data_IF_450372421788
#
_entry.id   IF_450372421788
#
_cell.length_a   1.000
_cell.length_b   1.000
_cell.length_c   1.000
_cell.angle_alpha   90.00
_cell.angle_beta   90.00
_cell.angle_gamma   90.00
#
_symmetry.space_group_name_H-M   'P 1'
#
loop_
_entity.id
_entity.type
_entity.pdbx_description
1 polymer ?
2 non-polymer ?
3 non-polymer ?
4 water ?
#
# COMPACT_ATOMS: atom_id res chain seq x y z
N UNK A 8 21.53 -39.11 -8.40
CA UNK A 8 21.08 -40.51 -8.52
C UNK A 8 20.55 -40.98 -7.15
N UNK A 9 19.37 -41.62 -7.16
CA UNK A 9 18.64 -42.21 -6.01
C UNK A 9 18.32 -41.11 -4.97
N UNK A 10 17.13 -40.53 -5.14
CA UNK A 10 16.38 -39.69 -4.18
C UNK A 10 15.53 -40.65 -3.35
N UNK A 11 14.83 -40.21 -2.29
CA UNK A 11 13.92 -41.10 -1.57
C UNK A 11 12.61 -41.19 -2.36
N UNK A 12 11.76 -42.12 -1.93
CA UNK A 12 10.43 -42.43 -2.50
C UNK A 12 9.55 -41.18 -2.39
N UNK A 13 8.83 -40.80 -3.48
CA UNK A 13 7.82 -39.76 -3.38
C UNK A 13 6.84 -40.08 -2.24
N UNK A 14 6.69 -41.37 -1.89
CA UNK A 14 5.74 -41.84 -0.84
C UNK A 14 6.12 -41.30 0.54
N UNK A 15 7.39 -40.91 0.79
CA UNK A 15 7.87 -40.40 2.10
C UNK A 15 8.41 -38.98 1.97
N UNK A 16 8.45 -38.41 0.77
CA UNK A 16 9.05 -37.09 0.52
C UNK A 16 8.35 -36.45 -0.67
N UNK A 17 7.31 -35.65 -0.40
CA UNK A 17 6.30 -35.30 -1.42
C UNK A 17 6.91 -34.49 -2.56
N UNK A 18 8.05 -33.84 -2.33
CA UNK A 18 8.69 -32.88 -3.26
C UNK A 18 9.32 -33.58 -4.48
N UNK A 19 9.71 -34.85 -4.35
CA UNK A 19 10.40 -35.60 -5.45
C UNK A 19 9.39 -36.44 -6.26
N UNK A 20 8.09 -36.25 -6.15
CA UNK A 20 7.14 -36.78 -7.17
C UNK A 20 7.69 -36.29 -8.52
N UNK A 21 7.53 -37.04 -9.60
CA UNK A 21 8.03 -36.62 -10.93
C UNK A 21 7.29 -35.36 -11.39
N UNK A 22 8.05 -34.39 -11.90
CA UNK A 22 7.52 -33.24 -12.66
C UNK A 22 6.67 -33.75 -13.81
N UNK A 23 5.42 -33.31 -13.86
CA UNK A 23 4.43 -33.50 -14.96
C UNK A 23 3.53 -32.27 -14.98
N UNK A 24 2.57 -32.21 -15.91
CA UNK A 24 1.59 -31.10 -15.96
C UNK A 24 0.55 -31.31 -14.86
N UNK A 25 0.66 -32.42 -14.13
CA UNK A 25 -0.13 -32.67 -12.90
C UNK A 25 0.29 -31.70 -11.80
N UNK A 26 1.56 -31.27 -11.77
CA UNK A 26 2.12 -30.63 -10.56
C UNK A 26 2.89 -29.34 -10.87
N UNK A 27 3.47 -29.16 -12.07
CA UNK A 27 4.37 -28.00 -12.38
C UNK A 27 4.24 -27.62 -13.85
N UNK A 28 4.29 -26.32 -14.15
CA UNK A 28 4.21 -25.73 -15.52
C UNK A 28 5.25 -24.62 -15.68
N UNK A 29 6.07 -24.71 -16.72
CA UNK A 29 7.12 -23.72 -17.08
C UNK A 29 6.64 -22.90 -18.28
N UNK A 30 7.02 -21.62 -18.36
CA UNK A 30 6.85 -20.81 -19.61
C UNK A 30 7.65 -21.54 -20.70
N UNK A 31 7.06 -21.74 -21.87
CA UNK A 31 7.74 -22.36 -23.04
C UNK A 31 7.84 -21.31 -24.15
N UNK A 32 8.93 -20.55 -24.13
CA UNK A 32 9.15 -19.38 -25.01
C UNK A 32 10.66 -19.08 -25.11
N UNK A 33 10.99 -18.07 -25.92
CA UNK A 33 12.40 -17.76 -26.27
C UNK A 33 13.14 -17.28 -25.02
N UNK A 34 12.44 -16.60 -24.10
CA UNK A 34 13.03 -16.07 -22.84
C UNK A 34 13.47 -17.26 -21.98
N UNK A 35 12.63 -18.30 -21.90
CA UNK A 35 12.81 -19.47 -21.00
C UNK A 35 13.81 -20.48 -21.59
N UNK A 36 14.35 -20.21 -22.79
CA UNK A 36 15.39 -21.05 -23.44
C UNK A 36 16.67 -21.04 -22.61
N UNK A 37 17.24 -19.84 -22.44
CA UNK A 37 18.53 -19.61 -21.74
C UNK A 37 18.34 -19.78 -20.23
N UNK A 38 19.04 -20.74 -19.60
CA UNK A 38 19.30 -20.76 -18.15
C UNK A 38 18.15 -21.33 -17.33
N UNK A 39 17.87 -20.69 -16.19
CA UNK A 39 16.90 -21.12 -15.13
C UNK A 39 15.50 -21.16 -15.74
N UNK A 40 14.81 -22.32 -15.82
CA UNK A 40 13.44 -22.36 -16.31
C UNK A 40 12.52 -21.45 -15.48
N UNK A 41 11.55 -20.83 -16.14
CA UNK A 41 10.61 -19.82 -15.56
C UNK A 41 9.30 -20.53 -15.22
N UNK A 42 8.85 -20.38 -13.97
CA UNK A 42 7.71 -21.14 -13.40
C UNK A 42 6.42 -20.39 -13.76
N UNK A 43 5.44 -21.07 -14.36
CA UNK A 43 4.10 -20.51 -14.66
C UNK A 43 3.13 -20.87 -13.52
N UNK A 44 3.28 -22.06 -12.96
CA UNK A 44 2.45 -22.51 -11.83
C UNK A 44 2.80 -23.92 -11.43
N UNK A 45 2.25 -24.36 -10.29
CA UNK A 45 2.40 -25.74 -9.79
C UNK A 45 1.62 -25.92 -8.53
N UNK A 46 1.50 -27.16 -8.03
CA UNK A 46 1.10 -27.40 -6.61
C UNK A 46 2.04 -26.56 -5.74
N UNK A 47 1.59 -26.16 -4.57
CA UNK A 47 2.45 -25.47 -3.58
C UNK A 47 3.65 -26.37 -3.25
N UNK A 48 3.46 -27.68 -3.21
CA UNK A 48 4.59 -28.64 -2.99
C UNK A 48 5.66 -28.36 -4.04
N UNK A 49 5.27 -28.31 -5.30
CA UNK A 49 6.22 -28.14 -6.41
C UNK A 49 6.86 -26.76 -6.36
N UNK A 50 6.13 -25.72 -5.98
CA UNK A 50 6.70 -24.35 -5.92
C UNK A 50 7.75 -24.27 -4.79
N UNK A 51 7.44 -24.89 -3.66
CA UNK A 51 8.42 -24.99 -2.54
C UNK A 51 9.67 -25.73 -3.04
N UNK A 52 9.48 -26.82 -3.77
CA UNK A 52 10.61 -27.62 -4.29
C UNK A 52 11.53 -26.68 -5.08
N UNK A 53 10.96 -25.96 -6.05
CA UNK A 53 11.71 -25.03 -6.94
C UNK A 53 12.20 -23.80 -6.17
N UNK A 54 11.56 -23.44 -5.06
CA UNK A 54 12.04 -22.32 -4.20
C UNK A 54 13.36 -22.69 -3.52
N UNK A 55 13.64 -23.99 -3.37
CA UNK A 55 14.76 -24.56 -2.60
C UNK A 55 15.41 -25.66 -3.45
N UNK A 56 15.63 -25.38 -4.75
CA UNK A 56 16.04 -26.42 -5.75
C UNK A 56 17.53 -26.73 -5.57
N UNK A 57 17.91 -28.01 -5.58
CA UNK A 57 19.34 -28.43 -5.35
C UNK A 57 20.23 -27.98 -6.52
N UNK A 58 19.69 -28.00 -7.74
CA UNK A 58 20.47 -27.94 -9.00
C UNK A 58 20.96 -26.52 -9.29
N UNK A 59 20.34 -25.47 -8.75
CA UNK A 59 20.78 -24.06 -8.92
C UNK A 59 20.09 -23.15 -7.89
N UNK A 60 20.66 -21.97 -7.67
CA UNK A 60 20.07 -20.87 -6.87
C UNK A 60 19.04 -20.16 -7.74
N UNK A 61 18.04 -19.51 -7.15
CA UNK A 61 16.97 -18.80 -7.92
C UNK A 61 16.59 -17.56 -7.13
N UNK A 62 17.48 -16.57 -7.07
CA UNK A 62 17.22 -15.38 -6.25
C UNK A 62 15.90 -14.69 -6.64
N UNK A 63 15.54 -14.70 -7.93
CA UNK A 63 14.38 -13.95 -8.49
C UNK A 63 13.09 -14.63 -8.03
N UNK A 64 13.07 -15.95 -8.06
CA UNK A 64 11.90 -16.74 -7.62
C UNK A 64 11.72 -16.52 -6.12
N UNK A 65 12.80 -16.60 -5.34
CA UNK A 65 12.79 -16.42 -3.87
C UNK A 65 12.17 -15.06 -3.54
N UNK A 66 12.58 -14.01 -4.24
CA UNK A 66 12.05 -12.64 -4.02
C UNK A 66 10.55 -12.54 -4.37
N UNK A 67 10.17 -13.00 -5.55
CA UNK A 67 8.76 -12.95 -6.03
C UNK A 67 7.89 -13.78 -5.08
N UNK A 68 8.33 -15.00 -4.78
CA UNK A 68 7.64 -15.94 -3.87
C UNK A 68 7.32 -15.29 -2.53
N UNK A 69 8.34 -14.69 -1.90
CA UNK A 69 8.19 -14.24 -0.50
C UNK A 69 7.38 -12.96 -0.44
N UNK A 70 7.33 -12.21 -1.54
CA UNK A 70 6.41 -11.04 -1.75
C UNK A 70 4.99 -11.54 -1.92
N UNK A 71 4.78 -12.65 -2.63
CA UNK A 71 3.44 -13.00 -3.17
C UNK A 71 2.76 -14.17 -2.44
N UNK A 72 3.50 -14.95 -1.64
CA UNK A 72 3.05 -16.33 -1.27
C UNK A 72 1.73 -16.26 -0.50
N UNK A 73 1.44 -15.15 0.19
CA UNK A 73 0.30 -15.05 1.12
C UNK A 73 -1.01 -15.08 0.33
N UNK A 74 -0.96 -14.83 -0.98
CA UNK A 74 -2.15 -14.96 -1.85
C UNK A 74 -2.43 -16.43 -2.16
N UNK A 75 -1.62 -17.40 -1.69
CA UNK A 75 -1.89 -18.83 -2.00
C UNK A 75 -1.51 -19.81 -0.89
N UNK A 76 -0.93 -19.30 0.20
CA UNK A 76 -0.28 -20.11 1.26
C UNK A 76 -0.25 -19.27 2.53
N UNK A 77 -0.66 -19.80 3.69
CA UNK A 77 -0.50 -19.08 4.98
C UNK A 77 0.97 -19.12 5.40
N UNK A 78 1.43 -18.12 6.20
CA UNK A 78 2.78 -18.14 6.75
C UNK A 78 3.11 -19.36 7.60
N UNK A 79 2.13 -19.84 8.36
CA UNK A 79 2.30 -21.04 9.20
C UNK A 79 2.55 -22.22 8.25
N UNK A 80 1.77 -22.33 7.17
CA UNK A 80 1.90 -23.46 6.23
C UNK A 80 3.24 -23.33 5.49
N UNK A 81 3.73 -22.13 5.22
CA UNK A 81 5.01 -21.98 4.47
C UNK A 81 6.13 -22.52 5.36
N UNK A 82 6.15 -22.11 6.62
CA UNK A 82 7.13 -22.67 7.58
C UNK A 82 7.02 -24.19 7.59
N UNK A 83 5.81 -24.75 7.64
CA UNK A 83 5.62 -26.23 7.74
C UNK A 83 6.22 -26.90 6.51
N UNK A 84 5.95 -26.32 5.34
CA UNK A 84 6.49 -26.82 4.05
C UNK A 84 8.03 -26.66 4.02
N UNK A 85 8.61 -25.58 4.52
CA UNK A 85 10.11 -25.47 4.50
C UNK A 85 10.74 -26.49 5.47
N UNK A 86 10.07 -26.82 6.56
CA UNK A 86 10.59 -27.82 7.55
C UNK A 86 10.42 -29.21 6.94
N UNK A 87 9.25 -29.51 6.36
CA UNK A 87 8.98 -30.76 5.63
C UNK A 87 10.03 -30.95 4.51
N UNK A 88 10.30 -29.90 3.74
CA UNK A 88 11.36 -29.92 2.70
C UNK A 88 12.70 -30.30 3.33
N UNK A 89 13.02 -29.75 4.50
CA UNK A 89 14.33 -29.83 5.17
C UNK A 89 14.60 -31.24 5.69
N UNK A 90 13.58 -31.88 6.21
CA UNK A 90 13.63 -33.22 6.83
C UNK A 90 13.61 -34.27 5.70
N UNK A 91 14.68 -34.31 4.91
CA UNK A 91 14.85 -35.20 3.71
C UNK A 91 15.19 -36.62 4.16
N UNK A 92 14.34 -37.64 3.89
CA UNK A 92 14.67 -39.04 4.23
C UNK A 92 15.81 -39.66 3.41
N UNK A 93 16.35 -40.78 3.91
CA UNK A 93 17.37 -41.61 3.22
C UNK A 93 16.72 -42.27 1.99
N UNK A 94 17.41 -42.32 0.83
CA UNK A 94 16.92 -43.07 -0.32
C UNK A 94 16.66 -44.55 0.03
N UNK A 95 15.80 -45.21 -0.73
CA UNK A 95 15.60 -46.69 -0.65
C UNK A 95 16.88 -47.34 -1.17
N UNK A 96 17.60 -48.15 -0.36
CA UNK A 96 18.86 -48.78 -0.79
C UNK A 96 18.63 -50.12 -1.52
N UNK A 97 19.50 -51.14 -1.35
CA UNK A 97 19.50 -52.40 -2.17
C UNK A 97 18.12 -53.06 -2.08
N UNK A 115 24.36 -42.53 -0.25
CA UNK A 115 24.06 -41.52 0.81
C UNK A 115 25.14 -40.41 0.77
N UNK A 116 26.39 -40.74 0.46
CA UNK A 116 27.50 -39.75 0.48
C UNK A 116 27.30 -38.70 -0.63
N UNK A 117 26.95 -39.12 -1.85
CA UNK A 117 26.60 -38.17 -2.95
C UNK A 117 25.25 -37.49 -2.68
N UNK A 118 24.27 -38.24 -2.17
CA UNK A 118 22.92 -37.78 -1.81
C UNK A 118 23.05 -36.63 -0.81
N UNK A 119 23.80 -36.87 0.27
CA UNK A 119 24.10 -35.89 1.34
C UNK A 119 24.80 -34.63 0.79
N UNK A 120 25.68 -34.70 -0.20
CA UNK A 120 26.44 -33.47 -0.61
C UNK A 120 25.84 -32.84 -1.89
N UNK A 121 25.15 -33.60 -2.75
CA UNK A 121 24.64 -33.11 -4.06
C UNK A 121 23.13 -32.83 -3.97
N UNK A 122 22.43 -33.45 -3.02
CA UNK A 122 20.99 -33.20 -2.77
C UNK A 122 20.79 -32.50 -1.42
N UNK A 123 21.02 -33.22 -0.30
CA UNK A 123 20.60 -32.75 1.05
C UNK A 123 21.21 -31.37 1.34
N UNK A 124 22.53 -31.27 1.43
CA UNK A 124 23.22 -30.04 1.88
C UNK A 124 22.80 -28.87 0.97
N UNK A 125 22.86 -29.03 -0.37
CA UNK A 125 22.40 -27.97 -1.27
C UNK A 125 20.95 -27.55 -0.97
N UNK A 126 20.05 -28.48 -0.65
CA UNK A 126 18.60 -28.20 -0.44
C UNK A 126 18.42 -27.47 0.90
N UNK A 127 19.14 -27.91 1.92
CA UNK A 127 19.00 -27.39 3.30
C UNK A 127 19.53 -25.96 3.34
N UNK A 128 20.63 -25.67 2.64
CA UNK A 128 21.20 -24.30 2.51
C UNK A 128 20.19 -23.42 1.75
N UNK A 129 19.55 -23.96 0.71
CA UNK A 129 18.55 -23.18 -0.07
C UNK A 129 17.37 -22.87 0.85
N UNK A 130 16.94 -23.80 1.72
CA UNK A 130 15.90 -23.49 2.74
C UNK A 130 16.38 -22.36 3.64
N UNK A 131 17.59 -22.50 4.23
CA UNK A 131 18.10 -21.52 5.22
C UNK A 131 18.23 -20.16 4.52
N UNK A 132 18.60 -20.17 3.22
CA UNK A 132 18.65 -18.93 2.41
C UNK A 132 17.25 -18.32 2.32
N UNK A 133 16.20 -19.13 2.10
CA UNK A 133 14.79 -18.65 2.10
C UNK A 133 14.48 -18.02 3.47
N UNK A 134 14.81 -18.70 4.57
CA UNK A 134 14.52 -18.20 5.93
C UNK A 134 15.19 -16.83 6.09
N UNK A 135 16.35 -16.67 5.49
CA UNK A 135 17.21 -15.46 5.66
C UNK A 135 16.55 -14.30 4.92
N UNK A 136 16.14 -14.50 3.67
CA UNK A 136 15.33 -13.50 2.92
C UNK A 136 14.02 -13.20 3.68
N UNK A 137 13.36 -14.25 4.18
CA UNK A 137 12.08 -14.16 4.91
C UNK A 137 12.25 -13.20 6.10
N UNK A 138 13.24 -13.43 6.95
CA UNK A 138 13.29 -12.59 8.18
C UNK A 138 13.85 -11.21 7.82
N UNK A 139 14.66 -11.10 6.76
CA UNK A 139 15.33 -9.85 6.34
C UNK A 139 14.27 -8.87 5.79
N UNK A 140 13.43 -9.36 4.87
CA UNK A 140 12.54 -8.51 4.03
C UNK A 140 11.05 -8.63 4.39
N UNK A 141 10.64 -9.60 5.19
CA UNK A 141 9.19 -9.78 5.49
C UNK A 141 9.00 -10.18 6.96
N UNK A 142 9.76 -9.56 7.86
CA UNK A 142 9.73 -9.84 9.31
C UNK A 142 8.36 -9.48 9.88
N UNK A 143 7.62 -8.61 9.20
CA UNK A 143 6.22 -8.34 9.58
C UNK A 143 5.48 -9.67 9.78
N UNK A 144 5.76 -10.70 9.01
CA UNK A 144 5.00 -11.97 9.18
C UNK A 144 5.17 -12.48 10.60
N UNK A 145 6.38 -12.34 11.15
CA UNK A 145 6.72 -12.82 12.51
C UNK A 145 6.20 -11.82 13.56
N UNK A 146 6.21 -10.53 13.21
CA UNK A 146 5.69 -9.47 14.13
C UNK A 146 4.18 -9.69 14.28
N UNK A 147 3.53 -10.11 13.20
CA UNK A 147 2.07 -10.35 13.21
C UNK A 147 1.73 -11.66 13.93
N UNK A 148 2.69 -12.57 14.13
CA UNK A 148 2.43 -13.92 14.69
C UNK A 148 3.67 -14.40 15.46
N UNK A 149 3.66 -14.21 16.77
CA UNK A 149 4.75 -14.61 17.70
C UNK A 149 4.95 -16.12 17.64
N UNK A 150 3.86 -16.89 17.47
CA UNK A 150 3.90 -18.37 17.39
C UNK A 150 4.70 -18.74 16.14
N UNK A 151 4.48 -18.06 15.02
CA UNK A 151 5.26 -18.33 13.79
C UNK A 151 6.75 -18.19 14.11
N UNK A 152 7.13 -17.15 14.81
CA UNK A 152 8.54 -16.87 15.13
C UNK A 152 9.05 -17.91 16.14
N UNK A 153 8.23 -18.36 17.10
CA UNK A 153 8.61 -19.41 18.10
C UNK A 153 8.99 -20.66 17.33
N UNK A 154 8.18 -21.04 16.33
CA UNK A 154 8.39 -22.25 15.52
C UNK A 154 9.69 -22.07 14.74
N UNK A 155 9.96 -20.86 14.25
CA UNK A 155 11.17 -20.66 13.42
C UNK A 155 12.38 -20.73 14.35
N UNK A 156 12.33 -20.07 15.50
CA UNK A 156 13.46 -20.03 16.48
C UNK A 156 13.75 -21.45 16.95
N UNK A 157 12.74 -22.21 17.40
CA UNK A 157 12.89 -23.61 17.84
C UNK A 157 13.51 -24.45 16.70
N UNK A 158 13.02 -24.35 15.47
CA UNK A 158 13.55 -25.19 14.36
C UNK A 158 15.02 -24.85 14.09
N UNK A 159 15.37 -23.56 14.07
CA UNK A 159 16.68 -23.06 13.57
C UNK A 159 17.75 -23.47 14.59
N UNK A 160 17.36 -23.47 15.85
CA UNK A 160 18.23 -23.76 17.00
C UNK A 160 18.44 -25.28 17.08
N UNK A 161 17.63 -26.08 16.33
CA UNK A 161 17.73 -27.56 16.28
C UNK A 161 18.68 -27.98 15.15
N UNK A 162 19.07 -27.05 14.29
CA UNK A 162 19.92 -27.35 13.11
C UNK A 162 21.37 -27.39 13.58
N UNK A 163 22.00 -28.55 13.55
CA UNK A 163 23.36 -28.74 14.11
C UNK A 163 24.38 -29.12 13.04
N UNK A 164 23.98 -29.23 11.77
CA UNK A 164 24.85 -29.42 10.60
C UNK A 164 26.04 -28.46 10.58
N UNK A 165 27.24 -28.99 10.40
CA UNK A 165 28.49 -28.20 10.43
C UNK A 165 28.41 -27.04 9.42
N UNK A 166 28.03 -27.28 8.17
CA UNK A 166 27.95 -26.24 7.10
C UNK A 166 26.73 -25.33 7.29
N UNK A 167 25.72 -25.77 8.02
CA UNK A 167 24.51 -24.95 8.29
C UNK A 167 24.88 -23.78 9.23
N UNK A 168 25.94 -23.92 10.04
CA UNK A 168 26.21 -23.05 11.21
C UNK A 168 26.19 -21.57 10.79
N UNK A 169 26.98 -21.18 9.78
CA UNK A 169 27.12 -19.78 9.30
C UNK A 169 25.71 -19.22 9.09
N UNK A 170 24.89 -19.93 8.31
CA UNK A 170 23.52 -19.52 7.92
C UNK A 170 22.65 -19.29 9.15
N UNK A 171 22.63 -20.27 10.04
CA UNK A 171 21.88 -20.22 11.34
C UNK A 171 22.25 -18.95 12.09
N UNK A 172 23.56 -18.67 12.21
CA UNK A 172 24.10 -17.47 12.93
C UNK A 172 23.55 -16.21 12.23
N UNK A 173 23.64 -16.17 10.92
CA UNK A 173 23.21 -15.03 10.07
C UNK A 173 21.70 -14.82 10.28
N UNK A 174 20.92 -15.89 10.32
CA UNK A 174 19.46 -15.76 10.57
C UNK A 174 19.28 -15.25 12.00
N UNK A 175 19.99 -15.80 13.00
CA UNK A 175 19.89 -15.31 14.41
C UNK A 175 20.23 -13.82 14.46
N UNK A 176 21.28 -13.39 13.76
CA UNK A 176 21.71 -11.97 13.84
C UNK A 176 20.58 -11.09 13.28
N UNK A 177 19.91 -11.50 12.20
CA UNK A 177 18.83 -10.69 11.57
C UNK A 177 17.66 -10.60 12.56
N UNK A 178 17.30 -11.70 13.19
CA UNK A 178 16.14 -11.71 14.12
C UNK A 178 16.42 -10.77 15.30
N UNK A 179 17.66 -10.81 15.80
CA UNK A 179 18.14 -9.94 16.91
C UNK A 179 17.98 -8.48 16.47
N UNK A 180 18.45 -8.12 15.27
CA UNK A 180 18.39 -6.73 14.75
C UNK A 180 16.91 -6.28 14.60
N UNK A 181 16.03 -7.15 14.09
CA UNK A 181 14.58 -6.84 13.91
C UNK A 181 13.91 -6.68 15.27
N UNK A 182 14.22 -7.54 16.24
CA UNK A 182 13.66 -7.43 17.60
C UNK A 182 14.15 -6.14 18.28
N UNK A 183 15.42 -5.75 18.07
CA UNK A 183 15.99 -4.51 18.65
C UNK A 183 15.15 -3.34 18.15
N UNK A 184 15.21 -3.05 16.85
CA UNK A 184 14.51 -1.94 16.17
C UNK A 184 12.99 -2.00 16.39
N UNK A 185 12.41 -3.15 16.78
CA UNK A 185 10.99 -3.27 17.21
C UNK A 185 10.79 -2.46 18.51
N UNK A 186 11.77 -2.50 19.43
CA UNK A 186 11.81 -1.69 20.69
C UNK A 186 12.39 -0.29 20.40
N UNK A 187 13.69 -0.18 20.08
CA UNK A 187 14.34 1.09 19.63
C UNK A 187 13.57 1.63 18.41
N UNK A 193 13.37 11.36 13.41
CA UNK A 193 13.38 12.17 12.16
C UNK A 193 14.66 13.02 12.12
N UNK A 194 15.38 12.93 11.01
CA UNK A 194 16.73 13.55 10.87
C UNK A 194 16.72 14.41 9.59
N UNK A 195 16.52 15.72 9.74
CA UNK A 195 16.51 16.74 8.65
C UNK A 195 17.88 16.88 8.02
N UNK A 196 17.95 16.72 6.69
CA UNK A 196 19.19 16.84 5.88
C UNK A 196 19.36 18.30 5.42
N UNK A 197 18.34 19.16 5.57
CA UNK A 197 18.36 20.61 5.22
C UNK A 197 17.27 21.31 6.03
N UNK A 198 17.33 22.64 6.23
CA UNK A 198 16.36 23.31 7.08
C UNK A 198 14.98 23.20 6.44
N UNK A 199 14.01 22.64 7.19
CA UNK A 199 12.63 22.54 6.73
C UNK A 199 12.04 23.94 6.86
N UNK A 200 10.96 24.28 6.13
CA UNK A 200 10.34 25.60 6.25
C UNK A 200 9.63 25.89 7.55
N UNK A 201 9.54 27.17 7.97
CA UNK A 201 8.75 27.50 9.15
C UNK A 201 7.28 27.13 8.91
N UNK A 202 6.63 26.64 9.97
CA UNK A 202 5.20 26.28 10.05
C UNK A 202 4.35 27.53 9.81
N UNK A 203 3.29 27.44 9.04
CA UNK A 203 2.42 28.60 8.68
C UNK A 203 1.14 28.55 9.52
N UNK A 204 0.78 29.69 10.12
CA UNK A 204 -0.40 29.83 10.99
C UNK A 204 -1.34 30.88 10.39
N UNK A 205 -2.65 30.66 10.49
CA UNK A 205 -3.64 31.61 9.93
C UNK A 205 -4.38 32.25 11.09
N UNK A 206 -5.53 31.69 11.46
CA UNK A 206 -6.44 32.24 12.49
C UNK A 206 -6.27 31.34 13.69
N UNK A 207 -6.37 30.02 13.48
CA UNK A 207 -6.05 28.98 14.50
C UNK A 207 -4.60 29.17 14.93
N UNK A 208 -4.38 29.29 16.24
CA UNK A 208 -3.05 29.47 16.87
C UNK A 208 -2.66 28.16 17.56
N UNK A 209 -1.34 27.90 17.74
CA UNK A 209 -0.86 26.67 18.36
C UNK A 209 -1.49 26.34 19.72
N UNK A 210 -1.71 25.05 19.99
CA UNK A 210 -2.29 24.56 21.25
C UNK A 210 -3.78 24.80 21.36
N UNK A 211 -4.41 25.43 20.35
CA UNK A 211 -5.86 25.76 20.34
C UNK A 211 -6.60 24.76 19.43
N UNK A 212 -6.42 23.46 19.66
CA UNK A 212 -6.88 22.37 18.76
C UNK A 212 -8.41 22.46 18.59
N UNK A 213 -9.13 23.11 19.50
CA UNK A 213 -10.61 23.21 19.44
C UNK A 213 -10.99 24.16 18.31
N UNK A 214 -10.14 25.14 17.98
CA UNK A 214 -10.36 26.15 16.90
C UNK A 214 -9.85 25.65 15.54
N UNK A 215 -9.46 24.38 15.43
CA UNK A 215 -8.88 23.85 14.17
C UNK A 215 -10.03 23.51 13.25
N UNK A 216 -10.04 24.17 12.07
CA UNK A 216 -11.03 23.95 10.99
C UNK A 216 -10.30 24.13 9.65
N UNK A 217 -10.87 23.59 8.58
CA UNK A 217 -10.42 23.79 7.19
C UNK A 217 -9.98 25.25 7.01
N UNK A 218 -10.76 26.19 7.56
CA UNK A 218 -10.73 27.61 7.14
C UNK A 218 -9.94 28.48 8.14
N UNK A 219 -9.64 27.97 9.33
CA UNK A 219 -8.91 28.72 10.40
C UNK A 219 -7.43 28.30 10.43
N UNK A 220 -7.14 27.08 10.00
CA UNK A 220 -5.76 26.64 9.73
C UNK A 220 -5.31 27.25 8.41
N UNK A 221 -4.00 27.47 8.28
CA UNK A 221 -3.36 27.95 7.04
C UNK A 221 -3.40 26.86 5.97
N UNK A 222 -3.88 27.16 4.74
CA UNK A 222 -3.91 26.17 3.67
C UNK A 222 -2.55 25.52 3.36
N UNK A 223 -1.47 26.32 3.43
CA UNK A 223 -0.08 25.80 3.20
C UNK A 223 0.16 24.65 4.19
N UNK A 224 -0.07 24.90 5.46
CA UNK A 224 0.23 23.94 6.54
C UNK A 224 -0.74 22.77 6.51
N UNK A 225 -1.98 22.99 6.08
CA UNK A 225 -2.95 21.87 5.94
C UNK A 225 -2.35 20.89 4.94
N UNK A 226 -1.84 21.42 3.83
CA UNK A 226 -1.30 20.63 2.71
C UNK A 226 -0.05 19.91 3.21
N UNK A 227 0.81 20.62 3.96
CA UNK A 227 2.12 20.06 4.39
C UNK A 227 1.89 18.88 5.34
N UNK A 228 0.99 19.04 6.30
CA UNK A 228 0.79 18.06 7.40
C UNK A 228 -0.02 16.87 6.87
N UNK A 229 -0.88 17.09 5.86
CA UNK A 229 -1.60 15.96 5.23
C UNK A 229 -0.61 15.18 4.39
N UNK A 230 0.35 15.88 3.81
CA UNK A 230 1.39 15.29 2.96
C UNK A 230 2.32 14.45 3.84
N UNK A 231 2.75 14.98 4.99
CA UNK A 231 3.52 14.19 5.98
C UNK A 231 2.70 12.98 6.43
N UNK A 232 1.42 13.17 6.76
CA UNK A 232 0.59 12.03 7.23
C UNK A 232 0.59 11.00 6.12
N UNK A 233 0.37 11.43 4.85
CA UNK A 233 0.07 10.56 3.69
C UNK A 233 1.36 9.89 3.22
N UNK A 234 2.45 10.63 3.20
CA UNK A 234 3.80 10.04 2.98
C UNK A 234 4.01 8.90 4.00
N UNK A 235 3.82 9.14 5.32
CA UNK A 235 3.99 8.12 6.40
C UNK A 235 3.08 6.91 6.12
N UNK A 236 1.81 7.14 5.83
CA UNK A 236 0.89 6.02 5.52
C UNK A 236 1.39 5.25 4.30
N UNK A 237 1.90 5.95 3.29
CA UNK A 237 2.26 5.37 1.98
C UNK A 237 3.56 4.55 2.14
N UNK A 238 4.55 5.05 2.87
CA UNK A 238 5.86 4.39 3.08
C UNK A 238 5.70 3.08 3.89
N UNK A 239 4.61 2.95 4.67
CA UNK A 239 4.40 1.75 5.52
C UNK A 239 3.73 0.63 4.75
N UNK A 240 3.18 0.87 3.55
CA UNK A 240 2.47 -0.19 2.76
C UNK A 240 3.46 -1.18 2.12
N UNK A 241 3.34 -2.47 2.43
CA UNK A 241 4.19 -3.52 1.80
C UNK A 241 3.50 -4.03 0.55
N UNK A 242 4.24 -4.35 -0.54
CA UNK A 242 3.68 -5.03 -1.70
C UNK A 242 2.69 -6.16 -1.36
N UNK A 243 3.05 -6.94 -0.36
CA UNK A 243 2.31 -8.17 0.03
C UNK A 243 0.91 -7.80 0.51
N UNK A 244 0.69 -6.55 0.98
CA UNK A 244 -0.64 -6.07 1.46
C UNK A 244 -1.61 -5.93 0.27
N UNK A 245 -1.07 -5.93 -0.94
CA UNK A 245 -1.83 -5.74 -2.19
C UNK A 245 -1.98 -7.04 -2.97
N UNK A 246 -1.07 -8.02 -2.78
CA UNK A 246 -1.02 -9.19 -3.70
C UNK A 246 -2.22 -10.07 -3.37
N UNK A 247 -2.84 -10.61 -4.42
CA UNK A 247 -4.05 -11.45 -4.29
C UNK A 247 -5.16 -10.66 -3.65
N UNK A 248 -5.26 -9.35 -3.94
CA UNK A 248 -6.30 -8.42 -3.44
C UNK A 248 -6.69 -8.76 -1.99
N UNK A 249 -5.69 -8.95 -1.11
CA UNK A 249 -5.87 -9.52 0.26
C UNK A 249 -6.57 -8.50 1.16
N UNK A 250 -6.53 -7.21 0.84
CA UNK A 250 -7.18 -6.14 1.66
C UNK A 250 -8.71 -6.20 1.55
N UNK A 251 -9.27 -6.97 0.61
CA UNK A 251 -10.75 -7.18 0.48
C UNK A 251 -11.19 -8.53 1.00
N UNK A 252 -10.25 -9.47 1.28
CA UNK A 252 -10.57 -10.84 1.78
C UNK A 252 -10.66 -10.78 3.30
N UNK A 253 -11.05 -11.86 3.98
CA UNK A 253 -11.42 -11.74 5.41
C UNK A 253 -10.17 -11.68 6.29
N UNK A 254 -8.99 -12.03 5.74
CA UNK A 254 -7.70 -11.95 6.46
C UNK A 254 -7.08 -10.55 6.29
N UNK A 255 -7.84 -9.57 5.79
CA UNK A 255 -7.32 -8.25 5.36
C UNK A 255 -6.71 -7.42 6.52
N UNK A 256 -7.34 -7.37 7.70
CA UNK A 256 -6.87 -6.56 8.86
C UNK A 256 -5.48 -7.03 9.29
N UNK A 257 -5.06 -8.23 8.89
CA UNK A 257 -3.73 -8.76 9.28
C UNK A 257 -2.83 -8.77 8.04
N UNK A 258 -3.37 -9.09 6.87
CA UNK A 258 -2.60 -9.09 5.60
C UNK A 258 -2.32 -7.64 5.13
N UNK A 259 -3.20 -6.68 5.43
CA UNK A 259 -3.17 -5.33 4.78
C UNK A 259 -3.41 -4.25 5.82
N UNK A 260 -2.79 -4.26 7.01
CA UNK A 260 -3.12 -3.29 8.03
C UNK A 260 -2.77 -1.87 7.53
N UNK A 261 -1.65 -1.71 6.81
CA UNK A 261 -1.10 -0.38 6.40
C UNK A 261 -1.90 0.17 5.24
N UNK A 262 -2.14 -0.67 4.23
CA UNK A 262 -3.07 -0.34 3.12
C UNK A 262 -4.43 0.12 3.67
N UNK A 263 -4.97 -0.54 4.68
CA UNK A 263 -6.37 -0.27 5.11
C UNK A 263 -6.41 1.04 5.89
N UNK A 264 -5.36 1.35 6.63
CA UNK A 264 -5.21 2.67 7.29
C UNK A 264 -5.20 3.79 6.23
N UNK A 265 -4.51 3.54 5.11
CA UNK A 265 -4.34 4.49 4.00
C UNK A 265 -5.69 4.66 3.32
N UNK A 266 -6.38 3.57 3.02
CA UNK A 266 -7.75 3.61 2.40
C UNK A 266 -8.71 4.32 3.36
N UNK A 267 -8.68 4.01 4.64
CA UNK A 267 -9.63 4.62 5.59
C UNK A 267 -9.31 6.13 5.68
N UNK A 268 -8.04 6.51 5.52
CA UNK A 268 -7.60 7.91 5.62
C UNK A 268 -8.21 8.67 4.46
N UNK A 269 -8.04 8.11 3.28
CA UNK A 269 -8.47 8.67 1.98
C UNK A 269 -9.97 8.92 2.01
N UNK A 270 -10.73 7.94 2.44
CA UNK A 270 -12.20 7.99 2.62
C UNK A 270 -12.56 9.12 3.61
N UNK A 271 -11.92 9.16 4.77
CA UNK A 271 -12.27 10.16 5.81
C UNK A 271 -11.93 11.57 5.31
N UNK A 272 -10.78 11.75 4.69
CA UNK A 272 -10.37 13.08 4.18
C UNK A 272 -11.23 13.49 2.99
N UNK A 273 -11.53 12.57 2.07
CA UNK A 273 -12.39 12.86 0.90
C UNK A 273 -13.78 13.30 1.38
N UNK A 274 -14.38 12.56 2.32
CA UNK A 274 -15.70 12.88 2.90
C UNK A 274 -15.63 14.14 3.75
N UNK A 275 -14.50 14.45 4.41
CA UNK A 275 -14.34 15.71 5.18
C UNK A 275 -14.38 16.92 4.26
N UNK A 276 -13.77 16.82 3.09
CA UNK A 276 -13.74 17.93 2.12
C UNK A 276 -15.16 18.16 1.62
N UNK A 277 -15.88 17.07 1.35
CA UNK A 277 -17.26 17.13 0.82
C UNK A 277 -18.16 17.74 1.90
N UNK A 278 -17.93 17.36 3.13
CA UNK A 278 -18.75 17.75 4.28
C UNK A 278 -18.55 19.26 4.48
N UNK A 279 -17.30 19.71 4.53
CA UNK A 279 -16.93 21.15 4.63
C UNK A 279 -17.63 21.94 3.53
N UNK A 280 -17.69 21.42 2.30
CA UNK A 280 -18.31 22.21 1.19
C UNK A 280 -19.83 22.27 1.41
N UNK A 281 -20.46 21.13 1.65
CA UNK A 281 -21.93 20.95 1.53
C UNK A 281 -22.62 21.50 2.79
N UNK A 282 -21.91 21.58 3.93
CA UNK A 282 -22.48 22.13 5.20
C UNK A 282 -22.31 23.66 5.28
N UNK A 283 -21.52 24.25 4.38
CA UNK A 283 -21.41 25.71 4.21
C UNK A 283 -22.65 26.18 3.45
N UNK A 284 -23.72 26.46 4.20
CA UNK A 284 -25.04 26.76 3.63
C UNK A 284 -24.96 28.16 3.03
N UNK A 285 -24.28 29.06 3.71
CA UNK A 285 -24.07 30.44 3.23
C UNK A 285 -23.22 30.35 1.95
N UNK A 286 -23.72 30.91 0.86
CA UNK A 286 -23.16 30.72 -0.51
C UNK A 286 -21.76 31.31 -0.57
N UNK A 287 -21.56 32.54 -0.07
CA UNK A 287 -20.22 33.19 -0.05
C UNK A 287 -19.22 32.30 0.71
N UNK A 288 -19.64 31.77 1.86
CA UNK A 288 -18.78 30.96 2.73
C UNK A 288 -18.38 29.70 1.96
N UNK A 289 -19.34 29.08 1.31
CA UNK A 289 -19.12 27.82 0.58
C UNK A 289 -18.13 28.06 -0.57
N UNK A 290 -18.21 29.20 -1.25
CA UNK A 290 -17.28 29.55 -2.36
C UNK A 290 -15.89 29.74 -1.75
N UNK A 291 -15.79 30.47 -0.64
CA UNK A 291 -14.51 30.63 0.08
C UNK A 291 -13.95 29.25 0.46
N UNK A 292 -14.81 28.30 0.86
CA UNK A 292 -14.39 26.94 1.31
C UNK A 292 -13.87 26.15 0.09
N UNK A 293 -14.61 26.14 -1.01
CA UNK A 293 -14.18 25.46 -2.24
C UNK A 293 -12.86 26.08 -2.72
N UNK A 294 -12.72 27.39 -2.59
CA UNK A 294 -11.53 28.10 -3.09
C UNK A 294 -10.33 27.66 -2.26
N UNK A 295 -10.54 27.58 -0.94
CA UNK A 295 -9.52 27.21 0.05
C UNK A 295 -9.08 25.76 -0.23
N UNK A 296 -10.03 24.89 -0.52
CA UNK A 296 -9.70 23.50 -0.94
C UNK A 296 -8.77 23.54 -2.18
N UNK A 297 -9.10 24.34 -3.20
CA UNK A 297 -8.31 24.41 -4.46
C UNK A 297 -6.91 24.95 -4.16
N UNK A 298 -6.80 25.87 -3.23
CA UNK A 298 -5.47 26.34 -2.79
C UNK A 298 -4.70 25.16 -2.21
N UNK A 299 -5.38 24.38 -1.35
CA UNK A 299 -4.75 23.23 -0.68
C UNK A 299 -4.26 22.28 -1.78
N UNK A 300 -5.04 22.14 -2.85
CA UNK A 300 -4.73 21.26 -4.00
C UNK A 300 -3.44 21.78 -4.68
N UNK A 301 -3.28 23.10 -4.80
CA UNK A 301 -2.09 23.72 -5.43
C UNK A 301 -0.84 23.40 -4.59
N UNK A 302 -0.96 23.46 -3.27
CA UNK A 302 0.20 23.18 -2.38
C UNK A 302 0.52 21.69 -2.47
N UNK A 303 -0.49 20.81 -2.51
CA UNK A 303 -0.29 19.36 -2.77
C UNK A 303 0.50 19.18 -4.07
N UNK A 304 0.10 19.86 -5.15
CA UNK A 304 0.83 19.81 -6.45
C UNK A 304 2.27 20.28 -6.24
N UNK A 305 2.49 21.39 -5.56
CA UNK A 305 3.87 21.87 -5.34
C UNK A 305 4.68 20.78 -4.61
N UNK A 306 4.04 19.98 -3.76
CA UNK A 306 4.73 18.99 -2.86
C UNK A 306 4.81 17.61 -3.53
N UNK A 307 4.29 17.48 -4.76
CA UNK A 307 4.14 16.20 -5.48
C UNK A 307 3.35 15.21 -4.62
N UNK A 308 2.37 15.71 -3.86
CA UNK A 308 1.40 14.85 -3.14
C UNK A 308 0.19 14.66 -4.03
N UNK A 309 0.32 13.80 -5.03
CA UNK A 309 -0.72 13.46 -6.03
C UNK A 309 -1.82 12.65 -5.36
N UNK A 310 -1.48 11.97 -4.26
CA UNK A 310 -2.52 11.35 -3.42
C UNK A 310 -3.47 12.48 -3.00
N UNK A 311 -2.92 13.55 -2.45
CA UNK A 311 -3.66 14.73 -1.96
C UNK A 311 -4.49 15.35 -3.10
N UNK A 312 -3.84 15.57 -4.24
CA UNK A 312 -4.48 16.18 -5.44
C UNK A 312 -5.75 15.37 -5.78
N UNK A 313 -5.61 14.05 -5.91
CA UNK A 313 -6.67 13.20 -6.44
C UNK A 313 -7.70 12.88 -5.33
N UNK A 314 -7.37 13.06 -4.08
CA UNK A 314 -8.40 13.02 -3.00
C UNK A 314 -9.34 14.23 -3.15
N UNK A 315 -8.80 15.41 -3.42
CA UNK A 315 -9.61 16.66 -3.59
C UNK A 315 -10.40 16.50 -4.90
N UNK A 316 -9.74 16.06 -5.96
CA UNK A 316 -10.41 15.80 -7.26
C UNK A 316 -11.59 14.90 -6.97
N UNK A 317 -11.36 13.81 -6.22
CA UNK A 317 -12.39 12.81 -5.83
C UNK A 317 -13.55 13.53 -5.13
N UNK A 318 -13.25 14.41 -4.19
CA UNK A 318 -14.29 15.12 -3.44
C UNK A 318 -15.12 15.97 -4.40
N UNK A 319 -14.50 16.63 -5.39
CA UNK A 319 -15.18 17.71 -6.16
C UNK A 319 -15.97 17.07 -7.29
N UNK A 320 -15.61 15.86 -7.69
CA UNK A 320 -16.42 15.07 -8.65
C UNK A 320 -17.44 14.24 -7.88
N UNK A 321 -17.56 14.34 -6.56
CA UNK A 321 -18.57 13.56 -5.79
C UNK A 321 -19.98 14.04 -6.19
N UNK A 322 -20.97 13.15 -6.16
CA UNK A 322 -22.33 13.47 -6.69
C UNK A 322 -22.92 14.64 -5.91
N UNK A 323 -22.54 14.82 -4.64
CA UNK A 323 -23.10 15.85 -3.72
C UNK A 323 -22.41 17.20 -3.97
N UNK A 324 -21.21 17.22 -4.53
CA UNK A 324 -20.43 18.47 -4.75
C UNK A 324 -20.38 18.77 -6.25
N UNK A 325 -20.20 17.75 -7.12
CA UNK A 325 -20.19 17.93 -8.60
C UNK A 325 -21.34 18.84 -9.00
N UNK A 326 -22.54 18.62 -8.42
CA UNK A 326 -23.81 19.25 -8.85
C UNK A 326 -23.97 20.66 -8.28
N UNK A 327 -22.98 21.23 -7.55
CA UNK A 327 -23.05 22.64 -7.02
C UNK A 327 -22.62 23.70 -8.06
N UNK A 328 -23.34 23.79 -9.18
CA UNK A 328 -22.92 24.60 -10.36
C UNK A 328 -22.74 26.06 -9.97
N UNK A 329 -23.55 26.57 -9.03
CA UNK A 329 -23.48 28.00 -8.62
C UNK A 329 -22.16 28.23 -7.89
N UNK A 330 -21.72 27.28 -7.06
CA UNK A 330 -20.49 27.44 -6.24
C UNK A 330 -19.27 27.42 -7.14
N UNK A 331 -19.23 26.51 -8.09
CA UNK A 331 -18.10 26.39 -9.06
C UNK A 331 -18.02 27.68 -9.89
N UNK A 332 -19.17 28.16 -10.41
CA UNK A 332 -19.30 29.34 -11.33
C UNK A 332 -18.66 30.57 -10.69
N UNK A 333 -18.81 30.75 -9.37
CA UNK A 333 -18.36 31.94 -8.61
C UNK A 333 -16.85 31.90 -8.31
N UNK A 334 -16.13 30.84 -8.69
CA UNK A 334 -14.66 30.76 -8.44
C UNK A 334 -13.99 31.78 -9.35
N UNK A 335 -12.97 32.47 -8.86
CA UNK A 335 -11.96 33.17 -9.70
C UNK A 335 -11.59 32.20 -10.81
N UNK A 336 -11.38 32.69 -12.03
CA UNK A 336 -11.05 31.81 -13.17
C UNK A 336 -9.69 31.14 -12.88
N UNK A 337 -8.81 31.73 -12.07
CA UNK A 337 -7.49 31.10 -11.78
C UNK A 337 -7.74 29.85 -10.93
N UNK A 338 -8.58 29.92 -9.90
CA UNK A 338 -8.89 28.74 -9.04
C UNK A 338 -9.50 27.66 -9.94
N UNK A 339 -10.48 28.04 -10.75
CA UNK A 339 -11.10 27.16 -11.77
C UNK A 339 -10.02 26.47 -12.59
N UNK A 340 -8.99 27.22 -12.99
CA UNK A 340 -7.94 26.70 -13.89
C UNK A 340 -7.20 25.58 -13.15
N UNK A 341 -6.81 25.85 -11.91
CA UNK A 341 -6.00 24.86 -11.13
C UNK A 341 -6.85 23.61 -10.99
N UNK A 342 -8.15 23.75 -10.76
CA UNK A 342 -9.00 22.57 -10.54
C UNK A 342 -9.04 21.75 -11.83
N UNK A 343 -9.29 22.40 -12.97
CA UNK A 343 -9.40 21.80 -14.34
C UNK A 343 -8.15 20.98 -14.67
N UNK A 344 -6.97 21.55 -14.44
CA UNK A 344 -5.67 20.86 -14.67
C UNK A 344 -5.62 19.62 -13.77
N UNK A 345 -5.93 19.77 -12.49
CA UNK A 345 -5.93 18.66 -11.52
C UNK A 345 -6.88 17.56 -12.04
N UNK A 346 -8.12 17.93 -12.32
CA UNK A 346 -9.18 16.98 -12.79
C UNK A 346 -8.69 16.22 -14.03
N UNK A 347 -8.02 16.92 -14.95
CA UNK A 347 -7.56 16.32 -16.22
C UNK A 347 -6.52 15.20 -15.98
N UNK A 348 -5.73 15.27 -14.91
CA UNK A 348 -4.74 14.22 -14.52
C UNK A 348 -5.46 12.86 -14.44
N UNK A 349 -6.67 12.85 -13.89
CA UNK A 349 -7.57 11.66 -13.69
C UNK A 349 -8.18 11.11 -15.00
N UNK A 350 -8.37 11.92 -16.03
CA UNK A 350 -9.12 11.51 -17.26
C UNK A 350 -8.27 10.58 -18.12
N UNK A 351 -8.91 9.80 -19.00
CA UNK A 351 -8.26 8.85 -19.93
C UNK A 351 -7.43 7.84 -19.14
N UNK A 352 -8.00 7.25 -18.09
CA UNK A 352 -7.30 6.28 -17.21
C UNK A 352 -5.98 6.88 -16.71
N UNK A 353 -6.05 8.10 -16.14
CA UNK A 353 -4.95 8.83 -15.46
C UNK A 353 -3.76 8.95 -16.42
N UNK A 354 -4.02 9.17 -17.71
CA UNK A 354 -2.96 9.28 -18.74
C UNK A 354 -1.95 10.37 -18.33
N UNK A 355 -2.43 11.58 -18.05
CA UNK A 355 -1.60 12.78 -17.70
C UNK A 355 -0.93 12.63 -16.32
N UNK A 356 -1.63 12.04 -15.35
CA UNK A 356 -1.09 11.77 -13.99
C UNK A 356 0.15 10.89 -14.16
N UNK A 357 0.03 9.85 -14.99
CA UNK A 357 1.11 8.87 -15.19
C UNK A 357 2.32 9.55 -15.83
N UNK A 358 2.05 10.43 -16.79
CA UNK A 358 3.11 11.28 -17.41
C UNK A 358 3.72 12.16 -16.31
N UNK A 359 2.89 12.87 -15.55
CA UNK A 359 3.38 13.84 -14.53
C UNK A 359 4.24 13.08 -13.52
N UNK A 360 3.79 11.90 -13.08
CA UNK A 360 4.48 11.14 -12.01
C UNK A 360 5.89 10.77 -12.46
N UNK A 361 6.09 10.44 -13.72
CA UNK A 361 7.43 10.02 -14.18
C UNK A 361 8.35 11.23 -14.37
N UNK A 362 7.81 12.44 -14.45
CA UNK A 362 8.59 13.69 -14.67
C UNK A 362 9.06 14.34 -13.37
N UNK A 363 8.45 14.05 -12.21
CA UNK A 363 8.76 14.87 -11.01
C UNK A 363 10.03 14.34 -10.34
N UNK A 364 10.61 15.17 -9.49
CA UNK A 364 11.62 14.84 -8.46
C UNK A 364 10.95 14.50 -7.12
N UNK A 365 11.19 13.29 -6.56
CA UNK A 365 10.78 13.00 -5.18
C UNK A 365 11.41 14.03 -4.25
N UNK A 366 10.91 14.24 -3.01
CA UNK A 366 9.82 13.45 -2.46
C UNK A 366 8.48 13.57 -3.21
N UNK A 367 7.66 12.53 -3.06
CA UNK A 367 6.32 12.44 -3.69
C UNK A 367 5.47 11.40 -2.94
N UNK A 368 4.16 11.60 -2.96
CA UNK A 368 3.13 10.63 -2.51
C UNK A 368 2.34 10.29 -3.76
N UNK A 369 2.61 9.13 -4.38
CA UNK A 369 1.84 8.69 -5.55
C UNK A 369 0.37 8.62 -5.20
N UNK A 370 -0.51 8.70 -6.21
CA UNK A 370 -1.97 8.43 -6.04
C UNK A 370 -2.17 6.94 -5.79
N UNK A 371 -2.71 6.58 -4.64
CA UNK A 371 -2.62 5.17 -4.21
C UNK A 371 -3.67 4.35 -4.95
N UNK A 372 -4.85 4.94 -5.14
CA UNK A 372 -6.04 4.36 -5.79
C UNK A 372 -5.72 3.61 -7.06
N UNK A 373 -4.91 4.18 -7.94
CA UNK A 373 -4.60 3.59 -9.26
C UNK A 373 -3.88 2.24 -9.12
N UNK A 374 -3.02 2.03 -8.10
CA UNK A 374 -2.38 0.70 -7.88
C UNK A 374 -3.46 -0.31 -7.47
N UNK A 375 -4.36 0.08 -6.57
CA UNK A 375 -5.48 -0.80 -6.15
C UNK A 375 -6.29 -1.22 -7.39
N UNK A 376 -6.70 -0.23 -8.19
CA UNK A 376 -7.56 -0.43 -9.38
C UNK A 376 -6.85 -1.40 -10.32
N UNK A 377 -5.59 -1.13 -10.65
CA UNK A 377 -4.82 -1.90 -11.67
C UNK A 377 -4.51 -3.29 -11.14
N UNK A 378 -4.53 -3.48 -9.81
CA UNK A 378 -4.32 -4.81 -9.17
C UNK A 378 -5.64 -5.56 -9.20
N UNK A 379 -6.75 -4.89 -8.84
CA UNK A 379 -8.09 -5.54 -8.92
C UNK A 379 -8.27 -6.04 -10.36
N UNK A 380 -7.91 -5.26 -11.37
CA UNK A 380 -8.13 -5.68 -12.77
C UNK A 380 -7.28 -6.92 -13.04
N UNK A 381 -6.05 -6.97 -12.52
CA UNK A 381 -5.10 -8.08 -12.79
C UNK A 381 -5.53 -9.31 -11.96
N UNK A 382 -5.96 -9.09 -10.71
CA UNK A 382 -6.51 -10.17 -9.85
C UNK A 382 -7.74 -10.77 -10.52
N UNK A 383 -8.71 -9.92 -10.87
CA UNK A 383 -10.02 -10.32 -11.46
C UNK A 383 -9.78 -11.06 -12.78
N UNK A 384 -8.86 -10.58 -13.60
CA UNK A 384 -8.69 -11.02 -15.01
C UNK A 384 -7.82 -12.25 -15.19
N UNK A 385 -7.24 -12.79 -14.11
CA UNK A 385 -6.37 -14.00 -14.18
C UNK A 385 -6.85 -14.97 -13.12
N UNK A 386 -6.97 -16.24 -13.48
CA UNK A 386 -7.41 -17.33 -12.57
C UNK A 386 -6.32 -17.57 -11.54
N UNK A 387 -6.71 -17.70 -10.26
CA UNK A 387 -5.84 -18.07 -9.12
C UNK A 387 -5.17 -19.42 -9.36
N UNK A 388 -5.83 -20.27 -10.14
CA UNK A 388 -5.40 -21.64 -10.45
C UNK A 388 -5.38 -21.86 -11.97
N UNK A 389 -4.39 -22.63 -12.44
CA UNK A 389 -4.29 -23.14 -13.83
C UNK A 389 -5.35 -24.24 -14.05
N UNK A 390 -5.77 -24.95 -13.00
CA UNK A 390 -6.79 -26.05 -13.08
C UNK A 390 -7.09 -26.73 -11.73
N UNK A 391 -7.97 -27.76 -11.76
CA UNK A 391 -8.19 -28.78 -10.69
C UNK A 391 -7.99 -30.21 -11.25
N UNK A 392 -7.42 -30.36 -12.46
CA UNK A 392 -7.08 -31.65 -13.10
C UNK A 392 -5.75 -32.16 -12.55
N UNK A 393 -4.80 -31.25 -12.26
CA UNK A 393 -3.56 -31.51 -11.51
C UNK A 393 -3.78 -31.38 -10.01
N UNK A 394 -4.95 -30.86 -9.59
CA UNK A 394 -5.43 -30.80 -8.19
C UNK A 394 -4.78 -29.61 -7.48
N UNK A 395 -5.30 -28.39 -7.75
CA UNK A 395 -4.78 -27.09 -7.22
C UNK A 395 -3.37 -26.83 -7.77
N UNK A 396 -3.30 -26.56 -9.08
CA UNK A 396 -2.11 -25.97 -9.75
C UNK A 396 -2.19 -24.46 -9.53
N UNK A 397 -1.41 -23.91 -8.60
CA UNK A 397 -1.40 -22.44 -8.32
C UNK A 397 -0.94 -21.73 -9.60
N UNK A 398 -1.65 -20.67 -9.99
CA UNK A 398 -1.22 -19.77 -11.09
C UNK A 398 -0.11 -18.85 -10.55
N UNK A 399 1.16 -19.19 -10.77
CA UNK A 399 2.26 -18.37 -10.21
C UNK A 399 2.48 -17.14 -11.10
N UNK A 400 2.37 -17.30 -12.42
CA UNK A 400 2.60 -16.18 -13.37
C UNK A 400 1.65 -15.04 -13.07
N UNK A 401 0.45 -15.36 -12.59
CA UNK A 401 -0.48 -14.32 -12.12
C UNK A 401 0.17 -13.51 -11.00
N UNK A 402 0.91 -14.17 -10.09
CA UNK A 402 1.51 -13.52 -8.89
C UNK A 402 2.71 -12.70 -9.35
N UNK A 403 3.45 -13.18 -10.35
CA UNK A 403 4.57 -12.40 -10.91
C UNK A 403 4.05 -11.08 -11.51
N UNK A 404 2.91 -11.08 -12.21
CA UNK A 404 2.42 -9.86 -12.88
C UNK A 404 1.99 -8.84 -11.83
N UNK A 405 1.45 -9.31 -10.72
CA UNK A 405 0.99 -8.41 -9.64
C UNK A 405 2.22 -7.88 -8.89
N UNK A 406 3.28 -8.65 -8.78
CA UNK A 406 4.51 -8.20 -8.06
C UNK A 406 5.18 -7.11 -8.90
N UNK A 407 5.02 -7.12 -10.21
CA UNK A 407 5.52 -6.03 -11.09
C UNK A 407 4.76 -4.76 -10.72
N UNK A 408 3.46 -4.85 -10.47
CA UNK A 408 2.67 -3.64 -10.12
C UNK A 408 3.04 -3.21 -8.70
N UNK A 409 3.02 -4.12 -7.73
CA UNK A 409 3.31 -3.74 -6.32
C UNK A 409 4.72 -3.16 -6.25
N UNK A 410 5.62 -3.72 -7.06
CA UNK A 410 7.04 -3.34 -7.14
C UNK A 410 7.20 -1.86 -7.41
N UNK A 411 6.34 -1.29 -8.28
CA UNK A 411 6.38 0.15 -8.67
C UNK A 411 6.13 1.04 -7.45
N UNK A 412 5.34 0.55 -6.49
CA UNK A 412 5.04 1.24 -5.20
C UNK A 412 6.36 1.62 -4.54
N UNK A 413 7.34 0.73 -4.60
CA UNK A 413 8.54 0.76 -3.72
C UNK A 413 9.42 1.96 -4.07
N UNK A 414 9.45 2.35 -5.34
CA UNK A 414 10.48 3.29 -5.84
C UNK A 414 10.30 4.68 -5.22
N UNK A 415 9.13 5.05 -4.68
CA UNK A 415 8.90 6.39 -4.08
C UNK A 415 8.73 6.30 -2.56
N UNK A 416 9.10 5.18 -1.94
CA UNK A 416 8.91 5.02 -0.47
C UNK A 416 10.19 5.39 0.27
N UNK A 417 11.28 5.77 -0.39
CA UNK A 417 12.58 5.88 0.33
C UNK A 417 13.09 7.31 0.28
N UNK A 418 12.18 8.27 0.16
CA UNK A 418 12.54 9.69 0.01
C UNK A 418 11.56 10.49 0.85
N UNK A 419 12.00 10.96 2.04
CA UNK A 419 11.13 11.67 2.95
C UNK A 419 11.07 13.17 2.63
N UNK A 420 10.02 13.82 3.13
CA UNK A 420 9.73 15.26 2.97
C UNK A 420 10.61 16.01 3.96
N UNK A 421 11.22 17.09 3.50
CA UNK A 421 11.88 18.10 4.36
C UNK A 421 10.84 19.11 4.84
N UNK A 422 9.93 18.66 5.70
CA UNK A 422 8.91 19.49 6.39
C UNK A 422 8.81 19.02 7.85
N UNK A 423 8.39 19.92 8.74
CA UNK A 423 8.35 19.65 10.18
C UNK A 423 6.91 19.24 10.59
N UNK A 424 6.81 18.18 11.39
CA UNK A 424 5.50 17.75 11.94
C UNK A 424 4.98 18.85 12.88
N UNK A 425 3.71 19.21 12.72
CA UNK A 425 2.95 20.05 13.68
C UNK A 425 2.03 19.13 14.47
N UNK A 426 2.46 18.68 15.67
CA UNK A 426 1.82 17.55 16.34
C UNK A 426 0.29 17.64 16.47
N UNK A 427 -0.21 18.82 16.82
CA UNK A 427 -1.64 19.06 17.05
C UNK A 427 -2.37 19.01 15.71
N UNK A 428 -1.68 19.41 14.62
CA UNK A 428 -2.29 19.35 13.26
C UNK A 428 -2.30 17.89 12.85
N UNK A 429 -1.24 17.20 13.18
CA UNK A 429 -1.10 15.76 12.88
C UNK A 429 -2.28 15.05 13.54
N UNK A 430 -2.54 15.39 14.81
CA UNK A 430 -3.54 14.73 15.67
C UNK A 430 -4.96 15.02 15.12
N UNK A 431 -5.23 16.28 14.81
CA UNK A 431 -6.47 16.72 14.11
C UNK A 431 -6.79 15.85 12.87
N UNK A 432 -5.85 15.80 11.93
CA UNK A 432 -5.99 15.05 10.66
C UNK A 432 -6.05 13.54 10.89
N UNK A 433 -5.27 13.00 11.83
CA UNK A 433 -5.35 11.54 12.17
C UNK A 433 -6.72 11.19 12.74
N UNK A 434 -7.45 12.17 13.31
CA UNK A 434 -8.70 11.94 14.07
C UNK A 434 -9.91 12.32 13.21
N UNK A 435 -9.71 12.69 11.96
CA UNK A 435 -10.82 13.13 11.10
C UNK A 435 -11.85 11.99 11.03
N UNK A 436 -13.10 12.36 11.30
CA UNK A 436 -14.20 11.39 11.42
C UNK A 436 -15.46 12.07 10.90
N UNK A 437 -15.50 12.41 9.60
CA UNK A 437 -16.66 13.13 9.07
C UNK A 437 -17.94 12.33 9.31
N UNK A 438 -17.89 11.00 9.15
CA UNK A 438 -19.05 10.06 9.24
C UNK A 438 -19.65 10.03 10.66
N UNK A 439 -18.85 10.14 11.71
CA UNK A 439 -19.30 9.78 13.07
C UNK A 439 -19.80 8.35 13.11
N UNK A 440 -20.99 8.13 13.67
CA UNK A 440 -21.53 6.78 13.97
C UNK A 440 -22.26 6.21 12.75
N UNK A 441 -22.71 7.06 11.83
CA UNK A 441 -23.46 6.69 10.60
C UNK A 441 -22.62 5.80 9.67
N UNK A 442 -23.30 5.01 8.85
CA UNK A 442 -22.71 4.25 7.73
C UNK A 442 -22.08 5.25 6.75
N UNK A 443 -21.16 4.78 5.89
CA UNK A 443 -20.70 5.53 4.71
C UNK A 443 -21.93 5.95 3.89
N UNK A 444 -22.83 4.98 3.61
CA UNK A 444 -24.12 5.13 2.87
C UNK A 444 -25.00 6.18 3.56
N UNK A 445 -25.29 6.05 4.86
CA UNK A 445 -26.16 6.99 5.59
C UNK A 445 -25.60 8.40 5.41
N UNK A 446 -24.27 8.50 5.47
CA UNK A 446 -23.52 9.78 5.49
C UNK A 446 -23.51 10.43 4.11
N UNK A 447 -23.29 9.65 3.03
CA UNK A 447 -23.32 10.15 1.63
C UNK A 447 -24.76 10.46 1.24
N UNK A 448 -25.75 9.75 1.77
CA UNK A 448 -27.16 10.15 1.54
C UNK A 448 -27.36 11.53 2.15
N UNK A 449 -26.82 11.76 3.36
CA UNK A 449 -26.96 13.05 4.09
C UNK A 449 -26.35 14.15 3.21
N UNK A 450 -25.06 14.08 2.87
CA UNK A 450 -24.37 15.04 1.96
C UNK A 450 -25.27 15.33 0.75
N UNK A 451 -25.90 14.31 0.18
CA UNK A 451 -26.72 14.47 -1.05
C UNK A 451 -27.98 15.27 -0.70
N UNK A 452 -28.67 14.89 0.38
CA UNK A 452 -29.89 15.63 0.82
C UNK A 452 -29.52 17.08 1.15
N UNK A 453 -28.32 17.29 1.70
CA UNK A 453 -27.83 18.64 2.06
C UNK A 453 -27.56 19.43 0.77
N UNK A 454 -26.89 18.81 -0.20
CA UNK A 454 -26.55 19.38 -1.52
C UNK A 454 -27.83 19.89 -2.20
N UNK A 455 -28.89 19.06 -2.25
CA UNK A 455 -30.20 19.42 -2.88
C UNK A 455 -30.79 20.61 -2.12
N UNK A 456 -30.57 20.73 -0.81
CA UNK A 456 -31.12 21.85 0.03
C UNK A 456 -30.43 23.16 -0.36
N UNK A 457 -29.11 23.14 -0.49
CA UNK A 457 -28.25 24.35 -0.59
C UNK A 457 -28.24 24.86 -2.02
N UNK A 458 -28.34 23.97 -3.01
CA UNK A 458 -28.54 24.34 -4.43
C UNK A 458 -29.57 23.41 -5.02
N UNK A 459 -30.89 23.69 -4.84
CA UNK A 459 -31.96 22.80 -5.28
C UNK A 459 -31.97 22.53 -6.79
N UNK A 460 -32.64 21.46 -7.21
CA UNK A 460 -32.90 21.17 -8.64
C UNK A 460 -34.05 22.08 -9.12
N UNK A 461 -33.78 23.37 -9.28
CA UNK A 461 -34.66 24.36 -9.95
C UNK A 461 -33.76 25.44 -10.53
N UNK A 462 -34.29 26.32 -11.41
CA UNK A 462 -33.45 27.30 -12.08
C UNK A 462 -33.47 28.64 -11.33
N UNK A 463 -34.02 28.65 -10.12
CA UNK A 463 -34.07 29.89 -9.29
C UNK A 463 -32.68 30.11 -8.74
N UNK A 464 -32.39 31.34 -8.35
CA UNK A 464 -31.09 31.66 -7.72
C UNK A 464 -30.98 30.76 -6.50
N UNK A 465 -29.76 30.49 -6.01
CA UNK A 465 -29.59 29.60 -4.87
C UNK A 465 -30.19 30.29 -3.65
N UNK A 466 -30.88 29.55 -2.77
CA UNK A 466 -31.39 30.12 -1.53
C UNK A 466 -30.25 30.80 -0.77
N UNK A 467 -30.60 31.74 0.10
CA UNK A 467 -29.64 32.58 0.85
C UNK A 467 -29.77 32.21 2.31
N UNK A 468 -28.75 31.56 2.83
CA UNK A 468 -28.70 31.04 4.21
C UNK A 468 -27.71 31.88 4.96
N UNK A 469 -27.92 32.08 6.25
CA UNK A 469 -26.91 32.71 7.08
C UNK A 469 -25.68 31.80 7.32
N UNK A 470 -24.52 32.43 7.48
CA UNK A 470 -23.32 31.83 8.11
C UNK A 470 -23.65 31.47 9.56
N UNK A 471 -23.06 30.38 10.06
CA UNK A 471 -23.08 29.94 11.49
C UNK A 471 -21.69 30.15 12.09
N UNK A 472 -20.68 30.29 11.25
CA UNK A 472 -19.27 30.54 11.63
C UNK A 472 -19.01 32.02 11.47
N UNK A 473 -18.01 32.54 12.17
CA UNK A 473 -17.79 33.99 12.40
C UNK A 473 -16.45 34.44 11.83
N UNK A 474 -15.51 33.50 11.67
CA UNK A 474 -14.13 33.70 11.16
C UNK A 474 -14.17 34.39 9.78
N UNK A 475 -13.14 35.21 9.49
CA UNK A 475 -12.89 35.82 8.15
C UNK A 475 -12.83 34.69 7.11
N UNK A 476 -13.45 34.89 5.94
CA UNK A 476 -13.39 33.98 4.75
C UNK A 476 -12.08 34.17 3.99
N UNK A 477 -11.34 35.22 4.31
CA UNK A 477 -10.19 35.71 3.51
C UNK A 477 -9.03 34.72 3.71
N UNK A 478 -8.51 34.21 2.59
CA UNK A 478 -7.33 33.30 2.53
C UNK A 478 -6.06 34.09 2.73
N UNK A 479 -5.07 33.55 3.46
CA UNK A 479 -3.76 34.18 3.55
C UNK A 479 -2.98 33.89 2.26
N UNK A 480 -3.59 33.11 1.36
CA UNK A 480 -2.96 32.61 0.13
C UNK A 480 -1.96 31.48 0.41
N UNK A 481 -1.21 31.09 -0.61
CA UNK A 481 -0.28 29.90 -0.57
C UNK A 481 1.16 30.33 -0.85
N UNK A 482 1.43 31.65 -0.83
CA UNK A 482 2.81 32.15 -0.75
C UNK A 482 3.17 32.08 0.73
N UNK A 483 4.26 31.39 1.15
CA UNK A 483 4.67 31.38 2.57
C UNK A 483 4.77 32.78 3.19
N UNK A 484 4.23 32.92 4.40
CA UNK A 484 4.09 34.18 5.18
C UNK A 484 5.33 34.33 6.06
N UNK A 485 5.49 33.39 7.00
CA UNK A 485 6.63 33.30 7.97
C UNK A 485 7.88 32.76 7.27
N UNK A 486 7.71 31.93 6.22
CA UNK A 486 8.76 31.64 5.21
C UNK A 486 9.57 32.89 4.96
N UNK A 487 8.95 33.88 4.32
CA UNK A 487 9.08 35.34 4.65
C UNK A 487 8.27 36.16 3.64
#
# INVERSE_FOLDING_TARGET
>A
GAMAEQQLRLPSPEVYRFVVKDSEENIVFEDNLQSRSGIPIIKGGTVVKLIERLTYHMYADPNFVRTFLTTYRSFCKPQELLSLLIERFEIPEPEPTDADKLAIEKGEQPISADLKRFRKEYVQPVQLRILNVFRHWVEHHFYDFERDLYLLERLESFISSVRGKAMKKWVESIAKIIRRKKQAQANGVSHNITFESPPPPIEWHISKPGHIETFDLMTLHPIEIARQLTLLESDLYRKVQPSELVGSVWTKEDKEINSPNLLKMIRHTTNLTLWFEKCIVEAENFEERVAVLSRIIEILQVFQDLNNFNGVLEIVSAVNSVSVYRLDHTFEALQERKRKILDEAVELSQDHFKKYLVKLKSINPPCVPFFGIYLTNILKTEEGNNDFLTRHGKDLINFSKRRKVAEITGEIQQYQNQPYCLRIEPDMRRFFENLNPMGSASEKEFTDYLFNKSLEIEPRNPKQPPRFPRKSTFSLKSPGIRPNTGRHGS
#
